data_IF_970006009735
#
_entry.id   IF_970006009735
#
_cell.length_a   1.000
_cell.length_b   1.000
_cell.length_c   1.000
_cell.angle_alpha   90.00
_cell.angle_beta   90.00
_cell.angle_gamma   90.00
#
_symmetry.space_group_name_H-M   'P 1'
#
loop_
_entity.id
_entity.type
_entity.pdbx_description
1 polymer ?
#
# COMPACT_ATOMS: atom_id res chain seq x y z
N UNK A 1 -26.12 12.14 -34.44
CA UNK A 1 -26.44 12.28 -32.50
C UNK A 1 -27.00 11.41 -32.21
N UNK A 2 -25.94 10.24 -31.26
CA UNK A 2 -26.34 9.23 -30.77
C UNK A 2 -27.06 9.93 -29.58
N UNK A 3 -28.40 8.91 -29.39
CA UNK A 3 -28.90 8.90 -28.46
C UNK A 3 -28.12 8.48 -26.84
N UNK A 4 -27.91 9.79 -26.66
CA UNK A 4 -26.93 9.59 -25.04
C UNK A 4 -28.56 9.25 -24.67
N UNK A 5 -28.51 7.96 -23.40
CA UNK A 5 -29.39 7.46 -22.97
C UNK A 5 -29.24 8.30 -21.44
N UNK A 6 -30.11 9.29 -21.35
CA UNK A 6 -30.06 10.42 -19.79
C UNK A 6 -29.64 9.59 -18.68
N UNK A 7 -30.06 8.08 -18.88
CA UNK A 7 -30.09 7.42 -17.46
C UNK A 7 -29.01 6.90 -17.90
N UNK A 8 -27.82 6.21 -18.42
CA UNK A 8 -26.95 5.47 -18.59
C UNK A 8 -25.42 6.93 -18.10
N UNK A 9 -26.16 8.20 -18.53
CA UNK A 9 -25.07 9.38 -18.17
C UNK A 9 -25.32 10.01 -16.79
N UNK A 10 -26.72 9.77 -16.06
CA UNK A 10 -26.50 9.54 -14.86
C UNK A 10 -25.73 8.71 -14.16
N UNK A 11 -26.12 7.14 -14.22
CA UNK A 11 -25.51 5.95 -13.56
C UNK A 11 -24.00 6.13 -13.88
N UNK A 12 -23.51 6.39 -14.62
CA UNK A 12 -22.20 6.62 -14.78
C UNK A 12 -21.38 7.83 -14.16
N UNK A 13 -22.49 9.06 -14.06
CA UNK A 13 -21.79 9.93 -12.99
C UNK A 13 -21.98 9.72 -11.50
N UNK A 14 -22.82 8.92 -10.97
CA UNK A 14 -23.41 7.89 -9.86
C UNK A 14 -21.95 7.03 -9.46
N UNK A 15 -22.03 6.47 -10.14
CA UNK A 15 -20.79 5.32 -10.40
C UNK A 15 -19.16 6.02 -9.78
N UNK A 16 -19.30 7.27 -11.01
CA UNK A 16 -17.83 8.11 -10.94
C UNK A 16 -17.96 8.30 -9.04
N UNK A 17 -18.57 9.11 -8.62
CA UNK A 17 -18.70 9.08 -7.00
C UNK A 17 -18.20 8.65 -6.48
N UNK A 18 -19.35 7.14 -6.36
CA UNK A 18 -18.96 5.69 -5.41
C UNK A 18 -18.02 5.19 -5.73
N UNK A 19 -17.45 5.09 -6.72
CA UNK A 19 -15.67 4.89 -6.65
C UNK A 19 -14.52 5.67 -6.13
N UNK A 20 -14.89 6.92 -6.95
CA UNK A 20 -14.24 8.01 -5.89
C UNK A 20 -14.25 7.93 -4.09
N UNK A 21 -15.29 7.78 -4.15
CA UNK A 21 -15.98 7.51 -2.37
C UNK A 21 -15.28 6.51 -1.69
N UNK A 22 -15.09 5.14 -2.36
CA UNK A 22 -14.30 3.92 -2.40
C UNK A 22 -13.12 4.73 -1.89
N UNK A 23 -12.03 5.31 -3.10
CA UNK A 23 -11.19 5.29 -3.02
C UNK A 23 -10.75 6.39 -1.84
N UNK A 24 -11.51 7.49 -1.72
CA UNK A 24 -11.36 7.98 -0.34
C UNK A 24 -11.46 7.66 1.27
N UNK A 25 -12.30 6.65 1.39
CA UNK A 25 -12.23 5.75 2.89
C UNK A 25 -11.18 4.75 2.55
N UNK A 26 -10.96 4.21 1.48
CA UNK A 26 -9.75 3.76 1.28
C UNK A 26 -8.64 3.69 2.08
N UNK A 27 -7.80 5.21 1.39
CA UNK A 27 -7.13 6.22 1.69
C UNK A 27 -7.02 7.05 3.71
N UNK A 28 -8.38 6.91 3.76
CA UNK A 28 -8.50 7.58 5.75
C UNK A 28 -7.86 6.42 6.18
N UNK A 29 -8.61 4.61 5.70
CA UNK A 29 -8.45 3.80 6.93
C UNK A 29 -6.80 3.11 6.61
N UNK A 30 -5.93 3.69 5.41
CA UNK A 30 -4.57 2.85 5.30
C UNK A 30 -3.88 4.36 6.47
N UNK A 31 -4.07 5.38 6.20
CA UNK A 31 -3.58 6.77 6.88
C UNK A 31 -3.77 6.20 8.57
N UNK A 32 -5.16 5.80 8.80
CA UNK A 32 -5.76 5.62 10.48
C UNK A 32 -4.88 4.24 10.97
N UNK A 33 -4.34 3.25 10.26
CA UNK A 33 -3.90 1.83 10.44
C UNK A 33 -2.16 2.26 10.50
N UNK A 34 -1.73 3.07 9.25
CA UNK A 34 -0.68 3.77 9.77
C UNK A 34 -0.02 4.00 10.78
N UNK A 35 -1.01 4.67 11.11
CA UNK A 35 -1.04 6.08 12.44
C UNK A 35 -0.70 5.31 13.89
N UNK A 36 -2.08 4.35 13.65
CA UNK A 36 -1.83 3.75 15.24
C UNK A 36 -1.03 2.66 14.87
N UNK A 37 -0.52 1.82 14.26
CA UNK A 37 1.36 1.31 14.25
C UNK A 37 2.31 2.04 14.98
N UNK A 38 2.82 2.95 13.99
CA UNK A 38 3.62 4.19 14.90
C UNK A 38 3.21 4.59 15.97
N UNK A 39 1.82 5.11 16.49
CA UNK A 39 1.97 5.39 17.42
C UNK A 39 2.54 4.18 18.36
N UNK A 40 1.94 3.15 18.32
CA UNK A 40 2.04 1.84 18.79
C UNK A 40 3.38 1.70 19.24
N UNK A 41 4.15 1.89 18.46
CA UNK A 41 5.87 1.24 18.39
C UNK A 41 6.60 2.23 19.19
N UNK A 42 6.06 3.65 18.82
CA UNK A 42 6.88 4.92 19.29
C UNK A 42 6.16 4.77 21.07
N UNK A 43 5.27 4.50 21.63
CA UNK A 43 4.84 4.42 22.85
C UNK A 43 5.68 2.97 23.91
N UNK A 44 5.58 2.17 22.95
CA UNK A 44 6.45 0.71 23.31
C UNK A 44 7.52 1.17 23.44
N UNK A 45 8.30 1.78 22.25
CA UNK A 45 9.89 2.20 22.35
C UNK A 45 10.18 3.02 23.91
N UNK A 46 8.87 4.24 23.81
CA UNK A 46 9.17 5.15 25.17
C UNK A 46 9.26 3.76 26.38
N UNK A 47 8.20 3.33 26.93
CA UNK A 47 7.98 2.29 27.32
C UNK A 47 9.39 1.12 27.75
N UNK A 48 10.16 0.55 26.49
CA UNK A 48 10.99 0.14 26.71
C UNK A 48 12.31 0.69 26.91
N UNK A 49 12.75 2.17 26.70
CA UNK A 49 13.64 3.08 27.08
C UNK A 49 13.09 3.50 28.57
N UNK A 50 12.14 3.69 29.32
CA UNK A 50 12.32 3.72 30.69
C UNK A 50 12.74 1.93 31.34
N UNK A 51 12.07 1.08 31.10
CA UNK A 51 12.69 -0.56 31.27
C UNK A 51 13.84 -0.59 30.87
N UNK A 52 14.90 0.13 30.60
CA UNK A 52 16.29 -0.11 30.23
C UNK A 52 17.25 -0.32 31.18
N UNK A 53 17.89 -1.35 30.76
CA UNK A 53 19.25 -1.59 31.74
C UNK A 53 19.82 -0.99 32.70
N UNK A 54 20.08 -1.29 34.04
CA UNK A 54 19.74 -2.76 34.62
C UNK A 54 18.38 -3.24 34.90
N UNK A 55 17.51 -2.69 34.52
CA UNK A 55 16.14 -3.10 35.09
C UNK A 55 15.87 -4.48 34.66
N UNK A 56 15.23 -5.29 35.82
CA UNK A 56 14.95 -6.57 35.22
C UNK A 56 13.62 -7.14 34.64
N UNK A 57 12.93 -5.82 34.59
CA UNK A 57 11.58 -5.75 33.56
C UNK A 57 11.97 -5.16 31.54
N UNK A 58 13.06 -5.17 31.66
CA UNK A 58 13.54 -5.08 30.21
C UNK A 58 13.32 -6.04 29.76
N UNK A 59 13.19 -7.42 29.97
CA UNK A 59 13.79 -8.36 28.93
C UNK A 59 12.18 -9.00 28.91
N UNK A 60 11.28 -9.40 29.70
CA UNK A 60 9.83 -9.51 29.72
C UNK A 60 9.04 -8.46 28.92
N UNK A 61 9.14 -7.26 29.07
CA UNK A 61 8.80 -6.74 28.19
C UNK A 61 9.10 -6.19 27.08
N UNK A 62 10.24 -6.24 26.32
CA UNK A 62 11.06 -6.83 25.28
C UNK A 62 9.95 -8.16 24.60
N UNK A 63 10.52 -9.51 25.16
CA UNK A 63 9.85 -10.26 24.62
C UNK A 63 8.50 -10.23 24.63
N UNK A 64 7.53 -9.61 25.59
CA UNK A 64 5.98 -9.39 24.85
C UNK A 64 5.66 -8.47 23.89
N UNK A 65 5.87 -7.18 23.92
CA UNK A 65 5.79 -6.16 23.32
C UNK A 65 6.77 -6.00 21.88
N UNK A 66 7.74 -6.66 21.29
CA UNK A 66 8.64 -6.68 20.15
C UNK A 66 7.58 -7.60 19.46
N UNK A 67 7.44 -9.10 19.68
CA UNK A 67 6.53 -10.05 19.55
C UNK A 67 4.81 -9.58 18.85
N UNK A 68 4.24 -8.85 19.72
CA UNK A 68 2.77 -8.03 19.39
C UNK A 68 3.25 -6.79 18.28
N UNK A 69 4.29 -6.19 17.98
CA UNK A 69 3.95 -5.27 17.06
C UNK A 69 4.71 -5.72 15.86
N UNK A 70 5.44 -7.04 15.90
CA UNK A 70 6.04 -7.87 14.46
C UNK A 70 4.56 -8.29 13.75
N UNK A 71 3.37 -8.43 15.13
CA UNK A 71 2.23 -9.50 14.65
C UNK A 71 0.94 -8.04 13.77
N UNK A 72 1.23 -7.14 14.94
CA UNK A 72 0.07 -5.43 14.36
C UNK A 72 0.84 -4.81 12.96
N UNK A 73 2.28 -4.78 13.17
CA UNK A 73 2.86 -4.36 11.61
C UNK A 73 2.35 -4.97 10.17
N UNK A 74 2.81 -6.71 10.84
CA UNK A 74 2.09 -7.53 9.68
C UNK A 74 0.40 -7.46 9.38
N UNK A 75 -0.27 -7.58 10.01
CA UNK A 75 -1.15 -7.14 9.32
C UNK A 75 -1.69 -5.74 9.16
N UNK A 76 -1.07 -4.61 9.69
CA UNK A 76 -1.46 -3.19 8.95
C UNK A 76 -0.88 -3.31 7.28
N UNK A 77 0.72 -3.89 7.00
CA UNK A 77 0.86 -4.10 5.85
C UNK A 77 0.12 -4.91 4.56
N UNK A 78 -0.24 -5.83 5.06
CA UNK A 78 -1.28 -6.88 4.80
C UNK A 78 -2.05 -5.66 4.01
N UNK A 79 -3.13 -5.91 5.07
CA UNK A 79 -4.43 -4.60 4.77
C UNK A 79 -3.72 -3.40 3.76
N UNK A 80 -2.88 -2.78 4.15
CA UNK A 80 -2.50 -1.10 3.12
C UNK A 80 -2.14 -2.13 1.74
N UNK A 81 -1.63 -3.40 1.14
CA UNK A 81 -1.63 -3.86 0.10
C UNK A 81 -2.96 -4.25 -0.50
N UNK A 82 -3.78 -4.85 0.17
CA UNK A 82 -5.17 -5.20 -0.20
C UNK A 82 -6.08 -3.52 -0.46
N UNK A 83 -5.38 -2.64 0.23
CA UNK A 83 -6.17 -1.65 0.03
C UNK A 83 -6.09 -0.65 -1.29
N UNK A 84 -4.52 -1.05 -1.69
CA UNK A 84 -3.35 0.11 -2.70
C UNK A 84 -4.41 -0.97 -4.33
N UNK A 85 -4.70 -2.59 -3.62
CA UNK A 85 -5.17 -3.24 -5.29
C UNK A 85 -6.66 -2.54 -5.37
N UNK A 86 -7.41 -2.15 -4.54
CA UNK A 86 -8.46 -1.82 -4.81
C UNK A 86 -8.64 -0.51 -4.90
N UNK A 87 -7.28 0.49 -4.90
CA UNK A 87 -7.42 1.76 -5.29
C UNK A 87 -7.06 1.69 -6.92
N UNK A 88 -6.11 0.42 -7.39
CA UNK A 88 -6.00 0.39 -9.07
C UNK A 88 -6.99 0.23 -9.35
N UNK A 89 -8.12 -0.59 -9.10
CA UNK A 89 -9.17 -1.01 -9.76
C UNK A 89 -10.20 0.18 -10.05
N UNK A 90 -10.35 0.44 -8.82
CA UNK A 90 -11.50 2.06 -8.50
C UNK A 90 -10.81 3.35 -9.64
N UNK A 91 -9.55 3.40 -9.79
CA UNK A 91 -9.24 4.33 -10.68
C UNK A 91 -8.93 3.58 -12.13
N UNK A 92 -8.78 2.54 -12.08
CA UNK A 92 -8.83 1.85 -13.54
C UNK A 92 -10.65 1.91 -14.21
N UNK A 93 -11.57 1.80 -12.95
CA UNK A 93 -12.97 1.97 -13.66
C UNK A 93 -13.49 3.26 -14.10
N UNK A 94 -12.76 4.22 -13.16
CA UNK A 94 -12.98 5.80 -13.01
C UNK A 94 -11.84 6.13 -14.39
N UNK A 95 -10.86 5.77 -15.16
CA UNK A 95 -10.30 6.12 -16.03
C UNK A 95 -11.72 5.29 -17.39
N UNK A 96 -11.92 4.64 -17.25
CA UNK A 96 -12.87 3.81 -18.49
C UNK A 96 -14.05 4.32 -18.64
N UNK A 97 -14.74 5.18 -17.55
CA UNK A 97 -15.94 6.44 -17.42
C UNK A 97 -15.32 7.42 -18.10
N UNK A 98 -14.04 8.22 -17.67
CA UNK A 98 -14.00 9.16 -18.14
C UNK A 98 -13.11 8.92 -20.01
N UNK A 99 -13.16 7.56 -20.61
CA UNK A 99 -12.73 7.66 -21.92
C UNK A 99 -14.05 8.00 -22.65
N UNK A 100 -15.13 7.24 -21.93
CA UNK A 100 -16.77 7.16 -22.45
C UNK A 100 -16.84 8.78 -22.45
N UNK A 101 -16.83 9.61 -21.20
CA UNK A 101 -17.24 10.96 -21.36
C UNK A 101 -15.95 11.56 -22.71
N UNK A 102 -14.99 11.77 -22.97
CA UNK A 102 -14.09 12.34 -23.67
C UNK A 102 -15.03 11.89 -25.24
N UNK A 103 -15.93 10.90 -26.05
CA UNK A 103 -16.23 10.70 -26.83
C UNK A 103 -17.61 11.62 -26.70
N UNK A 104 -18.48 11.68 -26.15
CA UNK A 104 -19.58 12.30 -26.24
C UNK A 104 -19.60 13.69 -26.67
N UNK A 105 -18.20 14.84 -27.34
CA UNK A 105 -17.80 15.70 -27.75
C UNK A 105 -16.42 16.04 -28.05
N UNK A 106 -16.39 16.51 -29.57
CA UNK A 106 -15.11 17.02 -30.14
C UNK A 106 -14.77 17.54 -29.16
N UNK A 107 -15.09 18.51 -28.51
CA UNK A 107 -14.79 19.70 -27.48
C UNK A 107 -14.32 19.00 -26.20
N UNK A 108 -14.48 17.67 -26.28
CA UNK A 108 -14.58 17.02 -24.09
C UNK A 108 -12.86 16.50 -23.99
N UNK A 109 -12.33 16.45 -25.49
CA UNK A 109 -11.00 15.85 -25.34
C UNK A 109 -10.32 17.73 -24.58
N UNK A 110 -10.92 18.81 -24.96
CA UNK A 110 -10.35 20.38 -24.12
C UNK A 110 -10.43 20.21 -22.80
N UNK A 111 -11.34 19.49 -22.13
CA UNK A 111 -11.49 19.64 -21.01
C UNK A 111 -10.80 18.76 -20.02
N UNK A 112 -11.34 17.46 -20.61
CA UNK A 112 -10.76 15.98 -19.71
C UNK A 112 -9.56 15.57 -20.01
N UNK A 113 -8.49 16.01 -19.36
CA UNK A 113 -7.10 15.42 -20.01
C UNK A 113 -6.68 14.59 -19.60
N UNK A 114 -6.39 13.53 -20.82
CA UNK A 114 -5.54 12.38 -20.89
C UNK A 114 -4.82 12.05 -19.74
N UNK A 115 -4.32 11.61 -18.88
CA UNK A 115 -3.18 10.95 -18.14
C UNK A 115 -2.20 10.43 -18.86
N UNK A 116 -3.15 9.76 -19.82
CA UNK A 116 -1.93 8.16 -20.45
C UNK A 116 -1.54 8.43 -21.59
N UNK A 117 -2.28 9.64 -22.51
CA UNK A 117 -1.60 10.45 -23.48
C UNK A 117 -2.52 9.22 -24.55
N UNK A 118 -1.08 8.89 -24.88
CA UNK A 118 -1.49 7.45 -26.73
C UNK A 118 -2.16 6.77 -26.06
N UNK A 119 -1.72 5.91 -24.49
CA UNK A 119 -2.14 4.81 -24.24
C UNK A 119 -3.21 5.09 -23.27
N UNK A 120 -3.79 5.85 -23.49
CA UNK A 120 -5.87 6.45 -22.66
C UNK A 120 -6.20 5.31 -22.66
N UNK A 121 -6.48 5.00 -24.11
CA UNK A 121 -7.30 3.51 -24.20
C UNK A 121 -6.89 2.36 -23.60
N UNK A 122 -6.31 2.32 -22.51
CA UNK A 122 -5.63 1.10 -21.58
C UNK A 122 -5.87 1.55 -20.33
N UNK A 123 -7.29 1.22 -19.28
CA UNK A 123 -7.72 1.99 -17.79
C UNK A 123 -6.71 1.58 -17.36
N UNK A 124 -6.27 0.25 -17.54
CA UNK A 124 -5.27 0.31 -16.60
C UNK A 124 -3.73 1.09 -16.32
N UNK A 125 -3.31 1.73 -17.56
CA UNK A 125 -2.29 2.16 -17.73
C UNK A 125 -2.57 3.73 -17.67
N UNK A 126 -4.33 4.54 -18.34
CA UNK A 126 -4.62 5.45 -17.72
C UNK A 126 -4.16 5.87 -16.04
N UNK A 127 -4.96 4.72 -15.09
CA UNK A 127 -4.82 4.80 -14.04
C UNK A 127 -3.90 5.25 -13.46
N UNK A 128 -2.92 4.17 -13.99
CA UNK A 128 -1.28 4.74 -13.23
C UNK A 128 -0.77 6.09 -13.62
N UNK A 129 -1.00 6.01 -15.08
CA UNK A 129 -0.90 7.77 -15.10
C UNK A 129 -1.31 8.87 -14.54
N UNK A 130 -2.48 8.50 -13.45
CA UNK A 130 -3.31 9.54 -12.44
C UNK A 130 -2.67 9.52 -11.45
N UNK A 131 -2.15 8.32 -10.90
CA UNK A 131 -0.95 8.21 -9.55
C UNK A 131 0.57 8.96 -9.93
N UNK A 132 0.30 9.19 -11.23
CA UNK A 132 2.30 9.99 -11.34
C UNK A 132 3.05 8.52 -11.41
N UNK A 133 2.46 7.31 -11.76
CA UNK A 133 3.68 6.17 -11.98
C UNK A 133 3.52 6.18 -13.39
N UNK A 134 4.73 6.83 -14.05
CA UNK A 134 5.09 7.40 -15.39
C UNK A 134 5.89 5.60 -16.03
N UNK A 135 5.61 5.33 -17.01
CA UNK A 135 5.76 3.74 -17.45
C UNK A 135 7.41 3.29 -17.92
N UNK A 136 7.96 3.82 -16.86
CA UNK A 136 8.78 3.25 -16.42
C UNK A 136 9.89 2.43 -15.62
N UNK A 137 9.06 2.69 -14.71
CA UNK A 137 9.53 1.86 -13.11
C UNK A 137 8.91 1.07 -12.12
N UNK A 138 7.95 0.17 -12.54
CA UNK A 138 7.39 -0.73 -11.99
C UNK A 138 7.97 -1.08 -10.90
N UNK A 139 8.95 -1.28 -10.79
CA UNK A 139 9.60 -2.05 -9.56
C UNK A 139 10.23 -1.58 -8.18
N UNK A 140 10.24 -0.56 -8.80
CA UNK A 140 10.87 1.03 -7.92
C UNK A 140 9.87 1.69 -7.49
N UNK A 141 8.48 1.65 -8.19
CA UNK A 141 7.44 2.12 -7.57
C UNK A 141 6.52 1.42 -6.25
N UNK A 142 6.72 0.11 -6.51
CA UNK A 142 6.01 -0.25 -5.45
C UNK A 142 7.06 -0.37 -3.99
N UNK A 143 8.11 -0.02 -3.95
CA UNK A 143 8.70 0.12 -2.68
C UNK A 143 8.32 1.86 -1.87
N UNK A 144 7.67 2.70 -3.15
CA UNK A 144 7.38 4.01 -2.46
C UNK A 144 5.97 3.84 -1.62
N UNK A 145 4.88 2.69 -1.80
CA UNK A 145 3.70 2.64 -1.36
C UNK A 145 3.91 2.89 0.15
N UNK A 146 2.69 3.17 1.06
CA UNK A 146 2.53 3.44 1.91
C UNK A 146 2.85 1.79 2.80
N UNK A 147 2.41 0.92 2.20
CA UNK A 147 2.80 -0.69 2.77
C UNK A 147 4.21 -1.01 3.01
N UNK A 148 4.66 -0.49 1.83
CA UNK A 148 6.83 -0.73 1.56
C UNK A 148 7.33 0.09 2.72
N UNK A 149 6.61 0.90 3.12
CA UNK A 149 7.20 1.95 4.27
C UNK A 149 7.01 1.18 5.51
N UNK A 150 5.62 1.11 6.24
CA UNK A 150 5.32 0.17 7.41
C UNK A 150 6.09 -0.92 7.23
N UNK A 151 6.27 -1.78 6.30
CA UNK A 151 6.82 -3.15 5.88
C UNK A 151 8.30 -2.80 6.49
N UNK A 152 9.01 -1.89 5.77
CA UNK A 152 10.47 -1.49 6.50
C UNK A 152 10.29 -1.13 7.58
N UNK A 153 9.75 -0.16 8.74
CA UNK A 153 9.81 -0.36 9.91
C UNK A 153 8.65 -1.52 10.63
N UNK A 154 8.17 -2.30 10.43
CA UNK A 154 8.24 -3.16 10.52
C UNK A 154 9.27 -4.61 10.81
N UNK A 155 10.21 -4.66 9.81
CA UNK A 155 11.19 -5.12 9.33
C UNK A 155 12.47 -4.86 10.27
N UNK A 156 12.37 -3.55 10.87
CA UNK A 156 13.48 -2.74 11.72
C UNK A 156 13.41 -3.57 12.88
N UNK A 157 12.06 -4.05 13.03
CA UNK A 157 11.08 -4.28 14.62
C UNK A 157 11.60 -5.31 14.96
N UNK A 158 10.94 -6.69 13.64
CA UNK A 158 11.71 -8.10 13.63
C UNK A 158 13.41 -8.20 14.26
N UNK A 159 14.22 -7.36 13.20
CA UNK A 159 15.37 -7.37 13.32
C UNK A 159 16.03 -6.94 14.76
N UNK A 160 15.51 -6.08 15.18
CA UNK A 160 15.52 -5.70 16.77
C UNK A 160 15.76 -6.92 17.48
N UNK A 161 14.41 -7.18 17.92
CA UNK A 161 13.80 -8.40 18.14
C UNK A 161 14.77 -9.95 18.21
N UNK A 162 14.77 -10.25 16.95
CA UNK A 162 15.95 -10.82 16.77
C UNK A 162 17.56 -10.73 17.52
N UNK A 163 17.81 -9.51 16.97
CA UNK A 163 19.25 -9.67 17.50
C UNK A 163 18.83 -9.25 19.44
N UNK A 164 18.47 -8.81 19.55
CA UNK A 164 17.89 -9.01 21.41
C UNK A 164 17.62 -10.47 22.05
N UNK A 165 17.19 -11.07 20.90
CA UNK A 165 17.18 -12.83 21.56
C UNK A 165 18.20 -13.58 20.95
N UNK A 166 18.89 -13.09 19.88
CA UNK A 166 20.54 -13.45 19.81
C UNK A 166 21.56 -13.10 20.53
N UNK A 167 21.75 -12.31 21.31
CA UNK A 167 22.37 -12.09 22.14
C UNK A 167 22.66 -13.04 23.22
N UNK A 168 21.42 -13.98 23.62
CA UNK A 168 21.28 -14.81 24.75
C UNK A 168 22.11 -16.02 24.38
N UNK A 169 22.45 -16.31 23.61
CA UNK A 169 23.35 -17.57 22.99
C UNK A 169 24.48 -16.51 22.05
N UNK A 170 24.55 -16.20 21.24
CA UNK A 170 25.57 -15.76 20.39
C UNK A 170 26.72 -14.65 20.92
N UNK A 171 27.61 -13.67 20.21
CA UNK A 171 28.40 -13.24 20.46
C UNK A 171 28.11 -11.63 19.45
N UNK A 172 27.32 -10.29 19.98
CA UNK A 172 26.96 -9.16 19.50
C UNK A 172 27.07 -8.95 17.94
N UNK A 173 28.66 -9.39 17.49
CA UNK A 173 28.06 -9.12 16.24
C UNK A 173 27.61 -10.24 15.42
N UNK A 174 27.46 -11.56 16.05
CA UNK A 174 26.85 -12.56 15.01
C UNK A 174 25.59 -11.90 15.13
N UNK A 175 24.75 -11.30 16.36
CA UNK A 175 23.43 -11.33 17.24
C UNK A 175 22.68 -10.31 16.08
N UNK A 176 23.82 -9.06 15.89
CA UNK A 176 23.29 -8.17 14.70
C UNK A 176 23.34 -8.42 13.58
N UNK A 177 24.37 -9.21 13.08
CA UNK A 177 23.88 -9.95 11.73
C UNK A 177 22.54 -10.69 11.69
N UNK A 178 22.76 -11.94 12.49
CA UNK A 178 20.91 -12.36 12.50
C UNK A 178 19.79 -11.59 12.48
N UNK A 179 20.29 -10.36 13.38
CA UNK A 179 19.07 -9.36 13.19
C UNK A 179 18.72 -8.55 11.59
N UNK A 180 19.99 -8.09 11.05
CA UNK A 180 20.17 -7.48 10.19
C UNK A 180 19.41 -8.05 8.98
N UNK A 181 19.81 -9.53 9.09
CA UNK A 181 19.35 -10.91 7.79
C UNK A 181 17.85 -11.24 8.30
N UNK A 182 17.94 -10.98 9.19
CA UNK A 182 16.29 -11.17 9.35
C UNK A 182 15.72 -10.05 9.00
N UNK A 183 15.65 -8.52 9.36
CA UNK A 183 15.09 -7.43 8.38
C UNK A 183 15.14 -7.36 7.09
N UNK A 184 16.32 -8.01 6.56
CA UNK A 184 16.62 -7.95 5.20
C UNK A 184 15.39 -8.86 4.42
N UNK A 185 15.51 -10.19 4.87
CA UNK A 185 14.61 -11.15 4.60
C UNK A 185 12.94 -11.19 4.80
N UNK A 186 12.44 -10.45 5.87
CA UNK A 186 10.91 -10.09 6.17
C UNK A 186 10.77 -9.00 4.93
N UNK A 187 11.87 -7.81 5.09
CA UNK A 187 11.25 -7.23 3.80
C UNK A 187 11.01 -7.58 2.32
N UNK A 188 12.25 -8.54 1.76
CA UNK A 188 12.34 -8.69 0.55
C UNK A 188 11.29 -9.78 0.12
N UNK A 189 10.57 -10.67 1.45
CA UNK A 189 9.09 -11.53 1.75
C UNK A 189 8.34 -10.50 1.27
N UNK A 190 8.55 -9.36 1.83
CA UNK A 190 6.99 -8.60 1.95
C UNK A 190 6.93 -7.65 0.71
N UNK A 191 7.85 -7.79 0.04
CA UNK A 191 8.22 -6.89 -1.52
C UNK A 191 7.42 -7.64 -2.40
N UNK A 192 8.36 -8.76 -2.18
CA UNK A 192 7.66 -10.09 -2.62
C UNK A 192 6.16 -10.63 -3.13
N UNK A 193 5.37 -10.33 -1.74
CA UNK A 193 3.89 -10.96 -1.64
C UNK A 193 3.27 -9.43 -2.20
N UNK A 194 4.08 -8.63 -1.80
CA UNK A 194 2.97 -7.16 -2.49
C UNK A 194 3.43 -7.12 -4.20
N UNK A 195 4.60 -7.73 -4.68
CA UNK A 195 4.38 -7.52 -6.05
C UNK A 195 3.95 -8.66 -6.61
N UNK A 196 3.54 -9.95 -6.32
CA UNK A 196 2.80 -10.56 -6.93
C UNK A 196 1.26 -10.57 -6.55
N UNK A 197 0.67 -9.82 -5.21
CA UNK A 197 -0.44 -9.31 -5.25
C UNK A 197 -1.06 -8.56 -6.42
N UNK A 198 0.05 -7.32 -6.32
CA UNK A 198 -0.60 -6.62 -7.50
C UNK A 198 -0.42 -6.79 -9.02
N UNK A 199 0.17 -8.19 -9.41
CA UNK A 199 0.31 -8.85 -10.38
C UNK A 199 -0.74 -9.77 -10.61
N UNK A 200 -1.48 -10.38 -9.44
CA UNK A 200 -2.24 -11.21 -9.66
C UNK A 200 -3.87 -10.65 -9.27
N UNK A 201 -3.75 -9.14 -9.29
CA UNK A 201 -4.93 -8.10 -9.06
C UNK A 201 -6.09 -8.50 -10.39
N UNK A 202 -7.27 -8.88 -9.98
CA UNK A 202 -8.68 -8.71 -11.09
C UNK A 202 -8.35 -7.71 -11.82
N UNK A 203 -9.01 -8.20 -13.05
CA UNK A 203 -8.79 -7.82 -14.17
C UNK A 203 -10.22 -6.56 -14.42
N UNK A 204 -10.54 -5.81 -14.89
CA UNK A 204 -12.04 -5.27 -15.40
C UNK A 204 -12.72 -5.44 -16.65
N UNK A 205 -13.76 -6.13 -16.72
CA UNK A 205 -14.68 -6.92 -17.73
C UNK A 205 -14.03 -6.36 -18.92
N UNK A 206 -13.44 -7.23 -20.12
CA UNK A 206 -13.53 -6.81 -21.33
C UNK A 206 -14.57 -6.04 -21.73
N UNK A 207 -14.49 -4.49 -22.46
CA UNK A 207 -15.74 -4.44 -22.96
C UNK A 207 -16.02 -4.91 -24.04
N UNK A 208 -16.81 -5.89 -24.13
CA UNK A 208 -17.06 -6.76 -26.08
C UNK A 208 -17.46 -5.50 -26.74
N UNK A 209 -17.59 -5.16 -27.87
CA UNK A 209 -17.70 -4.30 -29.02
C UNK A 209 -18.80 -4.28 -29.49
#
# INVERSE_FOLDING_TARGET
>A
MTNDDPALMSALTTEHFVLQTAISTASSEESSRATLYVKALSSSLVALGFAAPPSPAFVPLAATVLPALAVLGLFTSVRLVDTGVQNILCRSAIARIRLYYRRLSPRASDYIVAWAGAAENDAVTAAAATMGIGRRRDWLIGLFTIAMMIAAINSIVIGAGITLLATLAFPLGVAIALGLLAAAVHLALFYLYQRHRYRTRPQLPEISP
#
